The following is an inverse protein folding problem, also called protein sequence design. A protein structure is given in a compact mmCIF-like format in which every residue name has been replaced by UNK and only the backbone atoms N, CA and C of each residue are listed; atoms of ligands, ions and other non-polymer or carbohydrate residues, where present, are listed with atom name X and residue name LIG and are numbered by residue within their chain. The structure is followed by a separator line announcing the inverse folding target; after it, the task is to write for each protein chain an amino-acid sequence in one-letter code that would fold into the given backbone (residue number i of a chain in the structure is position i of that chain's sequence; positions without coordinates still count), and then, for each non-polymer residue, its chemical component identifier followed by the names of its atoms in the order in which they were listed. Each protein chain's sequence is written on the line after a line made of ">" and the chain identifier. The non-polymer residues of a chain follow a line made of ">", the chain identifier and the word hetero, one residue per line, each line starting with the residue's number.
data_IF_317480728477
#
_entry.id   IF_317480728477
#
_cell.length_a   1.000
_cell.length_b   1.000
_cell.length_c   1.000
_cell.angle_alpha   90.00
_cell.angle_beta   90.00
_cell.angle_gamma   90.00
#
_symmetry.space_group_name_H-M   'P 1'
#
loop_
_entity.id
_entity.type
_entity.pdbx_description
1 polymer ?
#
# COMPACT_ATOMS: atom_id res chain seq x y z
N UNK A 1 -10.12 6.01 26.18
CA UNK A 1 -9.32 6.79 25.94
C UNK A 1 -8.11 6.43 25.07
N UNK A 2 -7.28 7.25 25.32
CA UNK A 2 -5.89 6.82 24.36
C UNK A 2 -5.24 6.14 24.90
N UNK A 3 -5.30 6.01 26.47
CA UNK A 3 -4.87 5.41 27.54
C UNK A 3 -5.13 3.50 27.63
N UNK A 4 -6.82 3.36 27.11
CA UNK A 4 -7.02 2.42 27.36
C UNK A 4 -7.02 1.86 26.00
N UNK A 5 -6.47 2.42 24.99
CA UNK A 5 -6.04 2.10 23.39
C UNK A 5 -5.04 1.51 23.81
N UNK A 6 -4.40 2.42 24.36
CA UNK A 6 -2.76 1.65 24.04
C UNK A 6 -2.28 0.22 25.02
N UNK A 7 -3.35 -0.30 25.91
CA UNK A 7 -3.54 -1.09 26.77
C UNK A 7 -3.75 -2.50 25.67
N UNK A 8 -4.77 -1.99 24.07
CA UNK A 8 -4.94 -3.07 23.60
C UNK A 8 -4.03 -3.32 22.31
N UNK A 9 -3.08 -2.34 22.48
CA UNK A 9 -2.45 -2.50 20.68
C UNK A 9 -0.92 -2.01 21.16
N UNK A 10 0.04 -2.59 19.90
CA UNK A 10 1.23 -2.41 20.45
C UNK A 10 2.00 -1.14 20.08
N UNK A 11 1.55 -0.58 20.98
CA UNK A 11 2.35 0.93 21.21
C UNK A 11 1.65 1.86 22.51
N UNK A 12 2.61 2.94 22.41
CA UNK A 12 2.22 4.13 24.03
C UNK A 12 1.26 4.90 23.69
N UNK A 13 0.24 5.37 24.76
CA UNK A 13 -0.41 6.66 25.08
C UNK A 13 0.31 7.91 24.29
N UNK A 14 1.73 7.79 24.41
CA UNK A 14 2.50 8.75 23.87
C UNK A 14 2.61 8.60 22.19
N UNK A 15 2.61 7.87 21.97
CA UNK A 15 2.74 7.83 20.31
C UNK A 15 1.40 7.83 19.56
N UNK A 16 0.43 7.22 20.19
CA UNK A 16 -1.26 8.02 19.78
C UNK A 16 -1.07 9.10 19.71
N UNK A 17 -1.20 9.68 20.32
CA UNK A 17 -1.59 11.03 20.71
C UNK A 17 -0.52 12.00 19.63
N UNK A 18 0.86 11.84 19.58
CA UNK A 18 1.34 11.75 18.17
C UNK A 18 0.56 12.17 17.11
N UNK A 19 0.57 11.07 16.60
CA UNK A 19 -0.51 10.18 15.40
C UNK A 19 -1.45 10.93 15.14
N UNK A 20 -2.31 11.49 16.49
CA UNK A 20 -3.67 12.05 16.76
C UNK A 20 -3.26 13.50 16.47
N UNK A 21 -1.91 14.15 16.41
CA UNK A 21 -1.58 15.31 16.41
C UNK A 21 -1.14 15.65 14.70
N UNK A 22 -1.20 14.77 14.07
CA UNK A 22 -0.77 14.55 13.14
C UNK A 22 1.26 14.93 12.78
N UNK A 23 1.67 14.20 14.14
CA UNK A 23 3.13 14.75 14.72
C UNK A 23 4.40 13.24 14.14
N UNK A 24 3.44 12.25 13.93
CA UNK A 24 3.85 10.95 13.91
C UNK A 24 3.14 10.56 12.52
N UNK A 25 3.37 9.44 12.05
CA UNK A 25 2.68 8.47 11.15
C UNK A 25 2.83 7.20 11.56
N UNK A 26 1.35 6.91 11.30
CA UNK A 26 0.63 6.15 12.09
C UNK A 26 1.42 4.11 10.75
N UNK A 27 1.90 3.25 10.88
CA UNK A 27 2.07 1.61 9.96
C UNK A 27 0.87 1.34 9.88
N UNK A 28 1.04 0.93 8.96
CA UNK A 28 -0.09 -0.49 8.52
C UNK A 28 -0.91 -1.08 9.50
N UNK A 29 0.16 -1.64 9.97
CA UNK A 29 -0.27 -3.00 11.27
C UNK A 29 -0.67 -2.47 12.35
N UNK A 30 -0.14 -1.24 13.04
CA UNK A 30 -0.81 -0.44 14.19
C UNK A 30 -2.01 -0.11 13.59
N UNK A 31 -2.62 0.51 12.67
CA UNK A 31 -3.70 1.12 11.84
C UNK A 31 -4.82 -0.16 12.42
N UNK A 32 -4.32 -1.28 11.77
CA UNK A 32 -4.78 -2.74 11.68
C UNK A 32 -5.17 -2.98 13.23
N UNK A 33 -4.81 -2.94 14.01
CA UNK A 33 -5.07 -3.30 15.58
C UNK A 33 -5.64 -2.11 16.02
N UNK A 34 -5.58 -0.68 15.98
CA UNK A 34 -6.13 0.06 15.85
C UNK A 34 -8.04 -0.07 16.00
N UNK A 35 -7.83 -0.47 13.95
CA UNK A 35 -9.24 -0.51 13.69
C UNK A 35 -9.78 -1.94 14.17
N UNK A 36 -9.14 -3.24 14.31
CA UNK A 36 -9.47 -4.22 15.19
C UNK A 36 -10.05 -4.10 16.55
N UNK A 37 -9.08 -2.86 17.37
CA UNK A 37 -9.76 -2.69 19.15
C UNK A 37 -10.92 -1.57 18.86
N UNK A 38 -11.26 -0.61 17.75
CA UNK A 38 -12.78 -0.33 17.89
C UNK A 38 -13.42 -0.37 17.00
N UNK A 39 -13.16 -1.92 16.54
CA UNK A 39 -14.18 -2.26 15.81
C UNK A 39 -14.96 -1.45 14.53
N UNK A 40 -13.57 -0.90 13.84
CA UNK A 40 -13.80 0.07 12.39
C UNK A 40 -13.54 -0.38 11.56
N UNK A 41 -13.58 -0.22 10.53
CA UNK A 41 -12.94 -0.65 9.33
C UNK A 41 -11.95 0.27 9.22
N UNK A 42 -10.65 0.12 8.98
CA UNK A 42 -9.27 0.59 8.79
C UNK A 42 -9.60 1.51 7.81
N UNK A 43 -10.57 1.60 6.82
CA UNK A 43 -10.56 2.61 5.42
C UNK A 43 -11.69 4.03 6.47
N UNK A 44 -11.86 4.15 7.55
CA UNK A 44 -12.05 4.87 8.30
C UNK A 44 -11.69 5.88 8.27
N UNK A 45 -9.97 5.66 8.35
CA UNK A 45 -9.09 6.67 9.13
C UNK A 45 -8.26 7.19 7.86
N UNK A 46 -8.80 6.90 6.35
CA UNK A 46 -7.74 7.66 5.27
C UNK A 46 -9.04 9.11 4.75
N UNK A 47 -7.97 9.71 5.22
CA UNK A 47 -9.00 10.71 4.19
C UNK A 47 -10.01 10.19 3.04
N UNK A 48 -11.39 10.94 2.85
CA UNK A 48 -12.08 10.93 1.82
C UNK A 48 -11.59 12.03 1.11
N UNK A 49 -11.49 11.56 -0.33
CA UNK A 49 -11.33 13.04 -1.13
C UNK A 49 -12.65 12.92 -1.67
N UNK A 50 -12.92 14.46 -1.35
CA UNK A 50 -14.20 15.18 -1.96
C UNK A 50 -15.67 14.78 -1.18
N UNK A 51 -15.48 14.55 -0.14
CA UNK A 51 -16.65 14.74 0.50
C UNK A 51 -18.06 13.57 0.40
N UNK A 52 -18.16 12.71 -0.81
CA UNK A 52 -18.60 11.61 -0.89
C UNK A 52 -17.72 10.30 -0.27
N UNK A 53 -18.97 9.81 0.71
CA UNK A 53 -18.82 8.41 1.09
C UNK A 53 -18.01 7.67 0.27
N UNK A 54 -17.51 6.68 0.85
CA UNK A 54 -16.20 6.15 0.33
C UNK A 54 -16.85 4.82 -0.39
N UNK A 55 -17.67 4.68 -0.18
CA UNK A 55 -18.50 3.37 -0.92
C UNK A 55 -19.51 3.39 -1.22
N UNK A 56 -19.90 3.53 -2.50
CA UNK A 56 -21.33 2.83 -2.84
C UNK A 56 -21.56 1.65 -2.37
N UNK A 57 -22.95 1.73 -1.68
CA UNK A 57 -23.13 0.56 -1.08
C UNK A 57 -22.33 -0.58 -0.01
N UNK A 58 -21.04 0.26 0.25
CA UNK A 58 -20.06 -0.68 0.82
C UNK A 58 -19.57 -1.63 0.36
N UNK A 59 -19.42 -1.77 -1.04
CA UNK A 59 -19.11 -2.57 -1.83
C UNK A 59 -18.45 -1.99 -3.43
N UNK A 60 -18.53 -0.64 -3.63
CA UNK A 60 -18.42 -0.21 -5.09
C UNK A 60 -17.14 0.98 -4.50
N UNK A 61 -16.34 1.12 -5.08
CA UNK A 61 -14.58 2.14 -5.06
C UNK A 61 -14.89 2.56 -6.64
N UNK A 62 -15.53 3.95 -6.80
CA UNK A 62 -15.32 4.74 -7.90
C UNK A 62 -14.12 5.16 -8.28
N UNK A 63 -13.20 5.25 -9.66
CA UNK A 63 -12.09 5.57 -10.05
C UNK A 63 -11.79 7.35 -9.01
N UNK A 64 -13.22 8.06 -8.74
CA UNK A 64 -12.75 9.25 -8.22
C UNK A 64 -12.52 9.18 -7.52
N UNK A 65 -12.97 8.19 -6.11
CA UNK A 65 -12.99 8.17 -4.52
C UNK A 65 -12.04 7.00 -4.27
N UNK A 66 -10.78 6.57 -5.16
CA UNK A 66 -9.46 5.70 -4.62
C UNK A 66 -8.79 6.75 -3.35
N UNK A 67 -8.66 5.93 -2.30
CA UNK A 67 -7.78 6.70 -1.51
C UNK A 67 -5.92 6.05 -1.59
N UNK A 68 -5.93 7.06 -1.65
CA UNK A 68 -4.36 6.99 -1.53
C UNK A 68 -3.77 6.13 -0.43
N UNK A 69 -2.73 5.75 -0.61
CA UNK A 69 -1.90 4.55 0.36
C UNK A 69 -0.63 5.66 0.84
N UNK A 70 -0.10 6.51 -0.12
CA UNK A 70 0.91 7.09 0.24
C UNK A 70 1.11 7.95 1.64
N UNK A 71 0.02 8.40 2.69
CA UNK A 71 0.37 9.04 3.44
C UNK A 71 0.92 7.69 3.98
N UNK A 72 0.34 6.53 3.92
CA UNK A 72 0.81 6.01 5.55
C UNK A 72 2.04 4.99 5.37
N UNK A 73 2.78 5.39 4.08
CA UNK A 73 4.24 5.41 3.75
C UNK A 73 5.30 6.06 4.70
N UNK A 74 5.97 5.34 5.34
CA UNK A 74 7.22 6.24 5.53
C UNK A 74 8.37 7.25 5.31
N UNK A 75 7.96 6.52 3.46
CA UNK A 75 8.95 7.19 2.78
C UNK A 75 8.05 7.83 1.85
N UNK A 76 8.80 8.97 0.87
CA UNK A 76 7.82 9.31 -0.34
C UNK A 76 7.88 8.94 -1.42
N UNK A 77 7.27 9.28 -2.36
CA UNK A 77 7.10 8.71 -3.55
C UNK A 77 8.58 8.99 -4.29
N UNK A 78 9.10 9.89 -4.40
CA UNK A 78 10.64 9.96 -4.88
C UNK A 78 11.29 8.68 -4.30
N UNK A 79 11.19 8.65 -3.06
CA UNK A 79 11.96 7.25 -2.33
C UNK A 79 11.03 5.72 -3.17
N UNK A 80 9.94 5.77 -3.15
CA UNK A 80 9.44 4.57 -3.55
C UNK A 80 9.32 4.34 -4.67
N UNK A 81 9.42 5.47 -5.64
CA UNK A 81 9.38 5.11 -6.94
C UNK A 81 7.74 5.04 -7.77
N UNK A 82 7.03 4.57 -6.66
CA UNK A 82 5.57 5.01 -7.24
C UNK A 82 4.51 5.43 -6.74
N UNK A 83 2.86 5.56 -6.61
CA UNK A 83 2.06 5.95 -6.02
C UNK A 83 1.32 4.78 -5.96
N UNK A 84 0.53 4.69 -4.59
CA UNK A 84 -0.33 3.47 -4.55
C UNK A 84 -1.94 3.84 -4.34
N UNK A 85 -2.72 3.12 -4.18
CA UNK A 85 -4.37 3.47 -4.76
C UNK A 85 -5.28 2.53 -4.16
N UNK A 86 -5.34 2.07 -2.97
CA UNK A 86 -6.75 1.08 -2.46
C UNK A 86 -8.11 1.21 -3.80
N UNK A 87 -7.69 -0.01 -4.59
CA UNK A 87 -9.20 -0.54 -4.97
C UNK A 87 -9.99 -1.45 -4.07
N UNK A 88 -9.77 -2.16 -3.37
CA UNK A 88 -10.67 -2.91 -2.44
C UNK A 88 -11.28 -1.61 -1.34
N UNK A 89 -12.66 -2.05 -1.18
CA UNK A 89 -14.00 -1.36 -0.28
C UNK A 89 -12.86 -1.44 1.00
N UNK A 90 -12.15 -2.14 1.46
CA UNK A 90 -11.95 -2.72 3.01
C UNK A 90 -10.39 -3.22 2.70
N UNK A 91 -9.38 -2.75 4.03
CA UNK A 91 -8.17 -3.32 4.24
C UNK A 91 -8.32 -4.66 5.46
N UNK A 92 -9.68 -4.70 5.48
CA UNK A 92 -10.20 -6.13 6.71
C UNK A 92 -10.54 -7.20 6.34
N UNK A 93 -10.27 -7.21 4.74
CA UNK A 93 -10.65 -8.29 4.06
C UNK A 93 -9.14 -9.22 4.28
N UNK A 94 -9.70 -10.67 3.73
CA UNK A 94 -8.48 -12.01 3.09
C UNK A 94 -7.63 -11.24 2.12
N UNK A 95 -8.47 -10.27 1.39
CA UNK A 95 -7.20 -9.67 0.01
C UNK A 95 -7.64 -8.83 0.07
N UNK A 96 -6.99 -7.68 -0.99
CA UNK A 96 -7.25 -6.49 -1.46
C UNK A 96 -6.56 -6.18 -2.54
N UNK A 97 -6.86 -5.62 -3.53
CA UNK A 97 -6.62 -4.74 -4.48
C UNK A 97 -5.92 -3.53 -4.41
N UNK A 98 -4.54 -3.39 -4.87
CA UNK A 98 -3.85 -2.09 -5.05
C UNK A 98 -3.44 -1.62 -6.72
N UNK A 99 -3.92 -0.79 -7.07
CA UNK A 99 -3.27 -0.30 -8.25
C UNK A 99 -1.79 0.99 -7.74
N UNK A 100 -1.04 0.53 -8.74
CA UNK A 100 0.53 1.14 -8.42
C UNK A 100 0.45 2.11 -9.38
N UNK A 101 1.13 3.15 -9.25
CA UNK A 101 1.41 4.33 -10.57
C UNK A 101 2.94 4.48 -10.39
N UNK A 102 3.60 4.37 -11.33
CA UNK A 102 5.24 4.38 -11.24
C UNK A 102 5.36 6.20 -12.49
N UNK A 103 5.34 6.92 -11.89
CA UNK A 103 5.34 7.86 -12.81
C UNK A 103 7.28 8.00 -13.62
N UNK A 104 7.12 8.10 -14.93
CA UNK A 104 8.47 8.63 -15.50
C UNK A 104 9.52 9.42 -14.92
N UNK A 105 10.91 9.09 -14.98
CA UNK A 105 11.77 9.95 -14.81
C UNK A 105 12.25 9.36 -13.29
N UNK A 106 11.11 8.67 -12.35
CA UNK A 106 11.74 8.40 -10.60
C UNK A 106 12.50 7.14 -11.12
N UNK A 107 13.84 7.37 -10.85
CA UNK A 107 14.82 6.14 -10.69
C UNK A 107 14.77 5.16 -10.03
N UNK A 108 15.47 3.84 -9.93
CA UNK A 108 15.21 3.45 -8.89
C UNK A 108 15.46 3.70 -7.64
N UNK A 109 14.64 3.47 -6.72
CA UNK A 109 14.85 4.06 -4.96
C UNK A 109 15.89 3.77 -4.58
N UNK A 110 16.70 3.73 -4.01
CA UNK A 110 18.15 3.31 -3.20
C UNK A 110 17.65 2.86 -2.16
N UNK A 111 17.01 1.76 -1.97
CA UNK A 111 16.04 0.97 -0.73
C UNK A 111 16.99 -0.43 -1.01
N UNK A 112 17.24 -1.19 -0.20
CA UNK A 112 17.90 -2.37 0.10
C UNK A 112 16.91 -3.38 -0.33
N UNK A 113 17.35 -4.09 -1.17
CA UNK A 113 16.27 -5.42 -1.78
C UNK A 113 15.52 -6.61 -0.84
N UNK A 114 16.15 -5.84 0.85
CA UNK A 114 16.05 -6.78 1.98
C UNK A 114 14.24 -6.35 2.70
N UNK A 115 13.99 -4.43 2.31
CA UNK A 115 12.75 -4.13 2.86
C UNK A 115 11.78 -4.71 2.69
N UNK A 116 10.93 -5.43 1.91
CA UNK A 116 9.85 -6.07 1.79
C UNK A 116 9.78 -7.34 1.54
N UNK A 117 9.73 -7.77 2.74
CA UNK A 117 9.21 -9.21 2.85
C UNK A 117 7.81 -9.46 3.77
N UNK A 118 6.61 -10.19 3.42
CA UNK A 118 6.01 -10.42 4.25
C UNK A 118 4.93 -11.52 4.41
N UNK A 119 4.39 -12.15 5.41
CA UNK A 119 3.96 -13.46 4.59
C UNK A 119 2.69 -13.29 3.59
N UNK A 120 2.27 -14.38 2.60
CA UNK A 120 1.43 -14.44 1.52
C UNK A 120 1.99 -14.50 0.33
N UNK A 121 1.06 -14.32 -0.70
CA UNK A 121 1.27 -13.85 -2.20
C UNK A 121 0.84 -12.51 -2.63
N UNK A 122 1.76 -12.57 -3.54
CA UNK A 122 1.33 -11.71 -4.45
C UNK A 122 0.93 -11.81 -5.87
N UNK A 123 0.12 -11.16 -6.78
CA UNK A 123 -0.46 -11.51 -8.02
C UNK A 123 -0.54 -10.00 -8.60
N UNK A 124 -0.02 -10.02 -9.54
CA UNK A 124 0.16 -8.91 -10.33
C UNK A 124 -0.33 -8.58 -11.52
N UNK A 125 -0.93 -7.42 -12.32
CA UNK A 125 -0.70 -7.42 -13.81
C UNK A 125 -0.70 -6.20 -14.48
N UNK A 126 0.51 -5.51 -15.46
CA UNK A 126 0.66 -5.08 -16.02
C UNK A 126 -0.15 -4.37 -16.33
N UNK A 127 -1.17 -2.97 -16.54
CA UNK A 127 -1.94 -2.41 -17.04
C UNK A 127 -1.38 -1.63 -18.02
N UNK A 128 -0.47 -1.15 -18.19
CA UNK A 128 -0.05 -0.04 -19.01
C UNK A 128 1.38 0.55 -18.74
N UNK A 129 2.37 0.24 -19.78
CA UNK A 129 3.87 0.98 -19.72
C UNK A 129 4.29 -0.47 -19.31
N UNK A 130 5.50 -0.16 -19.22
CA UNK A 130 6.67 -1.57 -18.49
C UNK A 130 7.31 -1.07 -16.95
N UNK A 131 7.67 -2.63 -16.58
CA UNK A 131 8.11 -2.18 -15.05
C UNK A 131 9.04 -2.92 -14.71
N UNK A 132 10.20 -2.59 -14.85
CA UNK A 132 10.99 -3.64 -14.23
C UNK A 132 10.81 -4.19 -12.66
N UNK A 133 10.81 -5.81 -12.78
CA UNK A 133 10.72 -6.45 -11.49
C UNK A 133 11.89 -6.97 -11.02
N UNK A 134 12.63 -6.67 -10.14
CA UNK A 134 13.81 -7.58 -9.46
C UNK A 134 13.23 -8.34 -8.02
N UNK A 135 13.19 -9.66 -8.22
CA UNK A 135 13.42 -10.70 -7.63
C UNK A 135 14.54 -11.68 -7.18
N UNK A 136 14.31 -11.26 -5.81
CA UNK A 136 15.53 -11.83 -5.18
C UNK A 136 17.02 -11.07 -6.64
N UNK A 137 17.65 -11.99 -7.09
CA UNK A 137 18.60 -12.21 -7.88
C UNK A 137 18.05 -11.78 -9.57
N UNK A 138 17.33 -11.77 -9.84
CA UNK A 138 16.81 -11.82 -11.18
C UNK A 138 16.05 -10.08 -10.98
N UNK A 139 16.01 -10.11 -12.62
CA UNK A 139 16.12 -8.55 -12.92
C UNK A 139 15.20 -9.22 -14.40
N UNK A 140 13.47 -8.65 -14.34
CA UNK A 140 12.39 -9.14 -15.23
C UNK A 140 11.58 -8.09 -15.68
N UNK A 141 11.59 -7.78 -16.90
CA UNK A 141 10.81 -6.86 -17.29
C UNK A 141 9.53 -7.24 -18.05
N UNK A 142 8.69 -6.72 -17.68
CA UNK A 142 7.88 -6.69 -17.46
C UNK A 142 6.43 -5.78 -18.85
N UNK A 143 5.54 -6.03 -19.76
CA UNK A 143 5.32 -5.08 -20.28
C UNK A 143 3.80 -5.20 -20.27
N UNK A 144 2.99 -4.09 -20.59
CA UNK A 144 1.24 -4.67 -21.11
C UNK A 144 0.71 -5.69 -20.96
N UNK A 145 0.12 -6.18 -20.28
CA UNK A 145 -0.70 -7.77 -20.27
C UNK A 145 0.23 -8.50 -19.52
N UNK A 146 1.27 -8.51 -19.10
CA UNK A 146 2.26 -9.69 -18.69
C UNK A 146 1.31 -8.93 -17.28
N UNK A 147 1.39 -10.90 -16.57
CA UNK A 147 1.42 -10.95 -14.85
C UNK A 147 2.04 -12.06 -14.44
N UNK A 148 2.45 -11.64 -13.21
CA UNK A 148 2.68 -12.57 -12.32
C UNK A 148 2.66 -12.68 -11.01
N UNK A 149 3.28 -14.07 -10.29
CA UNK A 149 2.67 -13.97 -9.34
C UNK A 149 4.12 -14.53 -8.06
N UNK A 150 4.06 -14.20 -7.01
CA UNK A 150 5.16 -14.84 -6.30
C UNK A 150 4.76 -14.87 -4.92
N UNK A 151 5.24 -15.94 -3.78
CA UNK A 151 5.16 -15.57 -2.12
C UNK A 151 6.02 -14.50 -1.61
N UNK A 152 5.35 -13.37 -0.61
CA UNK A 152 5.95 -11.85 -0.72
C UNK A 152 7.07 -12.15 0.20
N UNK A 153 7.43 -13.20 0.70
CA UNK A 153 8.49 -13.60 1.52
C UNK A 153 10.09 -13.51 0.42
N UNK A 154 9.80 -13.63 -0.70
CA UNK A 154 10.63 -13.25 -1.67
C UNK A 154 11.08 -11.88 -1.63
N UNK A 155 12.80 -11.34 -1.68
CA UNK A 155 13.07 -10.22 -1.54
C UNK A 155 12.35 -9.72 -2.87
N UNK A 156 11.61 -8.30 -3.42
CA UNK A 156 11.37 -8.13 -4.48
C UNK A 156 11.43 -6.37 -4.62
N UNK A 157 11.71 -6.11 -5.62
CA UNK A 157 11.22 -4.14 -6.20
C UNK A 157 10.64 -3.60 -7.81
N UNK A 158 9.77 -3.03 -7.66
CA UNK A 158 9.53 -2.37 -8.96
C UNK A 158 10.19 -1.09 -9.42
N UNK A 159 10.20 -0.94 -10.38
CA UNK A 159 10.37 0.39 -11.11
C UNK A 159 10.19 0.79 -12.11
N UNK A 160 9.60 1.71 -12.69
CA UNK A 160 9.61 2.32 -14.27
C UNK A 160 10.65 2.83 -14.51
N UNK A 161 11.31 2.35 -16.08
CA UNK A 161 12.38 2.58 -16.56
C UNK A 161 12.27 3.39 -17.59
N UNK A 162 11.11 4.00 -17.77
CA UNK A 162 10.94 4.76 -19.04
C UNK A 162 11.36 6.24 -18.59
N UNK A 163 11.95 6.97 -19.25
CA UNK A 163 12.01 8.80 -18.64
C UNK A 163 10.79 9.58 -19.25
N UNK A 164 10.05 9.27 -20.34
CA UNK A 164 8.51 9.75 -20.58
C UNK A 164 7.48 9.26 -20.09
N UNK A 165 7.35 7.80 -20.14
CA UNK A 165 5.90 7.47 -20.14
C UNK A 165 5.47 7.05 -18.79
N UNK A 166 4.68 6.80 -17.93
CA UNK A 166 3.63 5.85 -16.40
C UNK A 166 3.39 4.91 -16.98
N UNK A 167 4.05 4.10 -15.63
CA UNK A 167 3.52 2.36 -16.14
C UNK A 167 2.40 2.39 -15.12
N UNK A 168 1.57 1.49 -15.10
CA UNK A 168 0.43 1.26 -14.30
C UNK A 168 0.31 -0.68 -14.03
N UNK A 169 0.19 -1.15 -12.81
CA UNK A 169 0.43 -1.75 -11.97
C UNK A 169 -1.12 -2.07 -11.46
N UNK A 170 -1.93 -3.57 -11.43
CA UNK A 170 -2.91 -3.51 -10.57
C UNK A 170 -2.51 -4.89 -9.66
N UNK A 171 -2.41 -5.26 -8.29
CA UNK A 171 -2.13 -6.25 -7.88
C UNK A 171 -2.63 -6.63 -6.74
N UNK A 172 -2.99 -7.76 -6.39
CA UNK A 172 -3.37 -8.44 -4.89
C UNK A 172 -2.86 -8.87 -4.02
N UNK A 173 -3.29 -8.84 -2.79
CA UNK A 173 -2.40 -9.18 -1.92
C UNK A 173 -3.14 -10.19 -0.58
N UNK A 174 -2.47 -11.20 -0.75
CA UNK A 174 -3.19 -12.17 0.44
C UNK A 174 -2.54 -13.17 1.64
N UNK A 175 -2.35 -13.39 2.77
CA UNK A 175 -3.18 -12.15 3.22
C UNK A 175 -3.04 -10.89 3.79
N UNK A 176 -4.03 -10.01 4.15
CA UNK A 176 -3.89 -8.86 4.35
C UNK A 176 -2.79 -8.23 5.67
N UNK A 177 -1.07 -8.22 4.87
CA UNK A 177 -0.80 -8.38 6.47
C UNK A 177 0.45 -7.47 5.84
N UNK A 178 0.21 -6.39 5.81
CA UNK A 178 1.11 -5.35 5.30
C UNK A 178 2.32 -4.81 6.66
N UNK A 179 3.50 -5.56 6.29
CA UNK A 179 4.55 -4.54 7.56
C UNK A 179 5.64 -4.57 6.45
N UNK A 180 5.85 -3.07 7.13
CA UNK A 180 6.94 -1.84 5.78
C UNK A 180 8.17 -1.75 6.72
#
# INVERSE_FOLDING_TARGET
>A
TLSDLSESVSCSAVYLSRIERGLARISPDLLAEISATLAVDAAWFFPQQFGKGPLERQHVVRAAHRRSLSDMYTRSIAELGFEDQLLSSTLSGQCYLIMSRFPPGVGAPPIPLEGYRFEGEQHALILKGKVELRLEDEVITLAEGDSFSYPSMMAHRFRNTSETEEALMVWAMSPVRISW
#
